data_IF_094125292687
#
_entry.id   IF_094125292687
#
_cell.length_a   1.000
_cell.length_b   1.000
_cell.length_c   1.000
_cell.angle_alpha   90.00
_cell.angle_beta   90.00
_cell.angle_gamma   90.00
#
_symmetry.space_group_name_H-M   'P 1'
#
loop_
_entity.id
_entity.type
_entity.pdbx_description
1 polymer ?
#
# COMPACT_ATOMS: atom_id res chain seq x y z
N UNK A 1 -13.04 -10.25 30.45
CA UNK A 1 -13.84 -9.05 29.25
C UNK A 1 -15.43 -9.68 29.23
N UNK A 2 -16.06 -8.99 29.45
CA UNK A 2 -17.52 -8.62 29.53
C UNK A 2 -18.11 -9.28 27.89
N UNK A 3 -18.31 -10.94 27.46
CA UNK A 3 -19.08 -10.82 26.58
C UNK A 3 -19.50 -10.50 25.59
N UNK A 4 -20.69 -9.22 26.20
CA UNK A 4 -22.26 -8.34 25.53
C UNK A 4 -20.84 -7.13 25.24
N UNK A 5 -20.14 -7.06 25.17
CA UNK A 5 -19.32 -5.78 25.16
C UNK A 5 -18.74 -5.49 23.70
N UNK A 6 -18.79 -6.40 22.72
CA UNK A 6 -18.55 -7.06 21.36
C UNK A 6 -20.06 -7.53 20.80
N UNK A 7 -19.48 -6.71 19.78
CA UNK A 7 -21.23 -6.73 18.85
C UNK A 7 -20.96 -8.62 17.87
N UNK A 8 -22.05 -8.94 18.11
CA UNK A 8 -21.99 -10.55 17.51
C UNK A 8 -22.10 -10.27 15.77
N UNK A 9 -21.12 -10.77 15.41
CA UNK A 9 -19.98 -10.70 13.99
C UNK A 9 -21.59 -11.51 12.83
N UNK A 10 -22.29 -12.44 13.34
CA UNK A 10 -23.20 -13.25 12.66
C UNK A 10 -24.35 -12.41 13.05
N UNK A 11 -24.61 -11.07 13.76
CA UNK A 11 -25.95 -10.12 13.96
C UNK A 11 -25.64 -9.07 12.77
N UNK A 12 -24.55 -9.12 12.78
CA UNK A 12 -23.75 -7.39 11.63
C UNK A 12 -24.33 -8.60 10.67
N UNK A 13 -23.96 -9.14 9.98
CA UNK A 13 -24.27 -10.13 8.87
C UNK A 13 -26.01 -10.01 8.29
N UNK A 14 -27.06 -10.67 9.81
CA UNK A 14 -28.18 -10.82 9.29
C UNK A 14 -28.63 -12.03 9.44
N UNK A 15 -27.43 -12.93 9.94
CA UNK A 15 -27.56 -14.54 10.13
C UNK A 15 -27.53 -14.95 11.74
N UNK A 16 -27.67 -13.94 12.79
CA UNK A 16 -27.63 -14.76 14.19
C UNK A 16 -29.23 -15.15 14.31
N UNK A 17 -29.07 -16.50 14.44
CA UNK A 17 -30.40 -17.32 14.61
C UNK A 17 -30.47 -17.09 16.54
N UNK A 18 -29.61 -16.66 17.48
CA UNK A 18 -29.55 -16.86 18.91
C UNK A 18 -30.51 -15.81 19.31
N UNK A 19 -30.73 -14.38 19.30
CA UNK A 19 -31.54 -13.51 19.52
C UNK A 19 -30.97 -12.99 20.57
N UNK A 20 -31.68 -12.35 21.57
CA UNK A 20 -31.05 -11.86 22.61
C UNK A 20 -29.99 -12.76 23.50
N UNK A 21 -30.00 -13.95 23.30
CA UNK A 21 -29.49 -14.62 24.00
C UNK A 21 -28.54 -14.98 23.49
N UNK A 22 -27.71 -14.51 22.96
CA UNK A 22 -26.45 -14.37 21.83
C UNK A 22 -25.26 -14.11 22.76
N UNK A 23 -24.35 -14.71 22.73
CA UNK A 23 -23.11 -14.19 23.25
C UNK A 23 -22.67 -13.40 23.46
N UNK A 24 -22.87 -12.70 22.31
CA UNK A 24 -22.26 -11.13 21.83
C UNK A 24 -23.24 -10.14 21.56
N UNK A 25 -23.46 -8.66 21.91
CA UNK A 25 -24.54 -8.07 22.02
C UNK A 25 -24.94 -7.56 20.30
N UNK A 26 -26.22 -7.76 20.34
CA UNK A 26 -26.59 -7.35 18.88
C UNK A 26 -26.85 -5.75 18.79
N UNK A 27 -26.27 -4.99 19.99
CA UNK A 27 -26.43 -3.09 19.51
C UNK A 27 -25.16 -3.08 18.71
N UNK A 28 -25.63 -2.15 17.59
CA UNK A 28 -24.84 -2.04 16.43
C UNK A 28 -23.65 -0.49 16.43
N UNK A 29 -24.73 -0.01 18.22
CA UNK A 29 -24.61 1.23 18.75
C UNK A 29 -22.96 1.03 19.40
N UNK A 30 -22.72 -0.54 19.53
CA UNK A 30 -21.48 -0.45 20.45
C UNK A 30 -20.30 -0.84 19.29
N UNK A 31 -20.42 -1.47 18.06
CA UNK A 31 -19.72 -1.15 17.05
C UNK A 31 -19.73 0.27 16.33
N UNK A 32 -20.22 1.32 16.42
CA UNK A 32 -20.12 2.43 15.85
C UNK A 32 -18.94 2.60 17.59
N UNK A 33 -17.46 2.19 16.80
CA UNK A 33 -15.92 2.57 16.88
C UNK A 33 -16.06 4.03 16.47
N UNK A 34 -16.36 5.19 17.89
CA UNK A 34 -16.73 6.05 17.90
C UNK A 34 -15.81 7.09 17.19
N UNK A 35 -17.14 7.78 15.78
CA UNK A 35 -16.58 8.75 14.93
C UNK A 35 -15.61 9.22 15.07
N UNK A 36 -13.93 9.16 15.10
CA UNK A 36 -13.26 9.80 15.07
C UNK A 36 -13.45 11.11 14.99
N UNK A 37 -14.15 12.25 16.25
CA UNK A 37 -14.04 13.59 16.36
C UNK A 37 -13.45 14.18 15.41
N UNK A 38 -13.70 14.89 14.22
CA UNK A 38 -12.93 15.75 12.86
C UNK A 38 -12.01 16.69 13.79
N UNK A 39 -10.69 16.61 13.53
CA UNK A 39 -9.68 17.68 14.29
C UNK A 39 -9.90 18.79 13.97
N UNK A 40 -10.68 18.88 13.06
CA UNK A 40 -10.80 19.98 12.26
C UNK A 40 -12.59 20.87 12.52
N UNK A 41 -13.44 19.74 13.22
CA UNK A 41 -14.12 20.43 13.74
C UNK A 41 -14.47 20.57 15.26
N UNK A 42 -15.14 21.84 15.84
CA UNK A 42 -15.42 21.85 17.12
C UNK A 42 -17.14 21.54 17.22
N UNK A 43 -17.02 20.66 18.26
CA UNK A 43 -18.42 20.20 18.67
C UNK A 43 -19.52 21.43 18.89
N UNK A 44 -18.63 22.48 19.52
CA UNK A 44 -19.43 23.62 19.99
C UNK A 44 -19.96 24.57 18.46
N UNK A 45 -19.67 24.70 17.54
CA UNK A 45 -20.08 24.76 15.92
C UNK A 45 -21.63 24.32 15.53
N UNK A 46 -21.36 22.74 15.96
CA UNK A 46 -22.68 21.92 15.58
C UNK A 46 -23.95 22.67 15.97
N UNK A 47 -23.91 23.04 17.43
CA UNK A 47 -24.97 23.36 18.33
C UNK A 47 -25.16 24.67 17.88
N UNK A 48 -24.37 25.50 17.51
CA UNK A 48 -24.51 26.45 17.25
C UNK A 48 -25.41 27.11 15.56
N UNK A 49 -24.77 26.37 14.92
CA UNK A 49 -25.67 26.29 13.38
C UNK A 49 -27.06 25.70 13.92
N UNK A 50 -27.36 24.94 14.95
CA UNK A 50 -28.77 24.31 14.69
C UNK A 50 -29.71 25.08 15.12
N UNK A 51 -29.05 26.27 16.10
CA UNK A 51 -29.70 27.17 16.71
C UNK A 51 -30.27 28.64 16.15
N UNK A 52 -30.67 28.53 14.96
CA UNK A 52 -31.08 29.53 14.10
C UNK A 52 -32.25 30.31 14.71
N UNK A 53 -31.88 31.56 14.59
CA UNK A 53 -32.62 32.98 14.71
C UNK A 53 -34.91 32.90 14.81
N UNK A 54 -34.65 31.82 13.64
CA UNK A 54 -36.41 31.61 13.46
C UNK A 54 -36.80 30.84 14.71
N UNK A 55 -35.90 29.89 15.06
CA UNK A 55 -36.58 28.97 15.94
C UNK A 55 -36.60 29.79 17.72
N UNK A 56 -36.25 30.58 17.86
CA UNK A 56 -36.38 31.29 18.99
C UNK A 56 -37.05 32.13 19.88
N UNK A 57 -38.34 31.04 20.80
CA UNK A 57 -39.40 31.60 21.33
C UNK A 57 -38.68 32.81 22.47
N UNK A 58 -39.93 33.85 22.89
CA UNK A 58 -39.78 34.79 23.84
C UNK A 58 -39.22 34.81 24.92
N UNK A 59 -39.75 33.93 25.65
CA UNK A 59 -38.70 33.41 26.97
C UNK A 59 -36.84 33.00 26.83
N UNK A 60 -36.51 32.50 25.31
CA UNK A 60 -35.52 32.09 25.08
C UNK A 60 -34.82 33.22 24.56
N UNK A 61 -35.58 34.23 23.71
CA UNK A 61 -34.86 35.67 23.61
C UNK A 61 -34.72 36.66 24.93
N UNK A 62 -35.58 36.51 25.87
CA UNK A 62 -35.44 37.41 27.25
C UNK A 62 -34.07 36.58 27.89
N UNK A 63 -33.98 35.10 28.09
CA UNK A 63 -32.98 34.73 28.23
C UNK A 63 -31.26 35.00 27.84
N UNK A 64 -31.27 34.72 26.37
CA UNK A 64 -30.29 35.70 25.72
C UNK A 64 -30.05 36.70 26.04
N UNK A 65 -30.44 37.85 26.43
CA UNK A 65 -30.71 39.15 26.64
C UNK A 65 -30.13 39.27 28.04
N UNK A 66 -30.48 38.46 28.81
CA UNK A 66 -30.20 38.57 30.00
C UNK A 66 -28.32 37.90 30.19
N UNK A 67 -28.38 37.26 29.53
CA UNK A 67 -26.86 36.65 29.12
C UNK A 67 -25.67 37.86 28.48
N UNK A 68 -26.38 38.47 27.57
CA UNK A 68 -25.56 39.65 26.85
C UNK A 68 -25.35 40.54 27.89
N UNK A 69 -26.43 41.04 28.62
CA UNK A 69 -25.91 42.77 29.17
C UNK A 69 -25.38 41.68 31.11
N UNK A 70 -25.22 40.47 31.18
CA UNK A 70 -24.96 40.13 32.28
C UNK A 70 -23.38 39.92 32.81
N UNK A 71 -22.76 40.88 33.52
CA UNK A 71 -21.07 40.44 33.66
C UNK A 71 -20.76 38.94 33.91
N UNK A 72 -21.51 38.00 34.62
CA UNK A 72 -20.99 36.80 34.33
C UNK A 72 -21.25 35.58 33.20
N UNK A 73 -22.28 35.88 31.97
CA UNK A 73 -22.06 35.50 31.02
C UNK A 73 -21.02 34.41 30.11
N UNK A 74 -21.06 33.52 29.67
CA UNK A 74 -20.17 32.26 29.06
C UNK A 74 -19.82 33.76 27.96
N UNK A 75 -18.19 33.59 27.81
CA UNK A 75 -17.54 34.73 27.12
C UNK A 75 -17.56 33.56 25.46
N UNK A 76 -17.48 34.80 24.51
CA UNK A 76 -17.67 34.20 23.15
C UNK A 76 -15.91 33.48 23.10
N UNK A 77 -16.15 32.18 22.30
CA UNK A 77 -15.07 31.03 21.80
C UNK A 77 -14.44 32.19 21.19
N UNK A 78 -13.02 31.69 21.40
CA UNK A 78 -11.79 32.62 20.73
C UNK A 78 -11.51 31.56 19.52
N UNK A 79 -11.04 32.46 18.68
CA UNK A 79 -10.18 31.65 17.44
C UNK A 79 -8.86 30.83 17.70
N UNK A 80 -8.50 31.28 19.20
CA UNK A 80 -7.01 30.94 19.58
C UNK A 80 -7.33 29.03 19.72
N UNK A 81 -6.10 28.33 19.44
CA UNK A 81 -6.38 27.44 19.56
C UNK A 81 -6.27 26.57 21.24
N UNK A 82 -6.48 26.12 21.75
CA UNK A 82 -6.33 25.71 23.32
C UNK A 82 -5.18 24.95 23.35
N UNK A 83 -4.00 25.14 24.23
CA UNK A 83 -2.67 24.58 24.33
C UNK A 83 -3.38 23.46 24.80
N UNK A 84 -4.07 22.75 25.82
CA UNK A 84 -4.45 21.25 25.77
C UNK A 84 -4.65 20.61 24.94
N UNK A 85 -5.51 20.88 23.98
CA UNK A 85 -5.55 20.60 22.47
C UNK A 85 -4.36 20.11 21.95
N UNK A 86 -3.54 21.25 21.82
CA UNK A 86 -1.99 21.08 21.04
C UNK A 86 -1.66 19.40 21.47
N UNK A 87 -1.48 19.96 22.92
CA UNK A 87 -0.66 18.75 23.06
C UNK A 87 -1.49 17.30 23.27
N UNK A 88 -2.73 17.26 23.15
CA UNK A 88 -3.01 16.30 23.54
C UNK A 88 -3.07 15.43 21.95
N UNK A 89 -3.39 16.47 20.67
CA UNK A 89 -3.17 16.37 18.90
C UNK A 89 -1.79 15.53 18.91
N UNK A 90 -0.92 16.46 19.48
CA UNK A 90 0.52 16.08 19.05
C UNK A 90 1.00 15.05 20.15
N UNK A 91 0.32 14.33 21.41
CA UNK A 91 0.31 12.95 21.59
C UNK A 91 -0.79 12.06 21.14
N UNK A 92 -0.99 12.42 19.87
CA UNK A 92 -2.42 11.03 19.37
C UNK A 92 -3.74 10.79 20.17
N UNK A 93 -3.56 11.23 21.55
CA UNK A 93 -4.82 11.36 22.67
C UNK A 93 -5.88 11.90 22.23
N UNK A 94 -6.02 12.59 21.40
CA UNK A 94 -7.05 13.54 20.71
C UNK A 94 -7.97 12.45 19.89
N UNK A 95 -9.25 12.47 20.98
CA UNK A 95 -10.24 11.44 20.28
C UNK A 95 -11.62 11.56 21.16
N UNK A 96 -12.40 10.47 21.06
CA UNK A 96 -13.71 10.25 21.81
C UNK A 96 -13.73 10.63 23.29
N UNK A 97 -12.78 10.52 23.73
CA UNK A 97 -13.14 10.45 25.68
C UNK A 97 -11.82 11.32 25.73
N UNK A 98 -11.41 12.39 24.48
CA UNK A 98 -10.80 13.58 24.95
C UNK A 98 -11.70 14.74 25.69
N UNK A 99 -11.56 15.01 26.87
CA UNK A 99 -11.72 15.87 27.24
C UNK A 99 -11.05 17.53 27.71
N UNK A 100 -11.21 18.24 26.97
CA UNK A 100 -10.01 19.82 28.15
C UNK A 100 -9.92 19.28 29.42
N UNK A 101 -8.90 20.04 29.69
CA UNK A 101 -9.02 20.20 31.29
C UNK A 101 -9.68 21.08 31.89
N UNK A 102 -9.93 22.28 30.75
CA UNK A 102 -10.69 23.41 31.30
C UNK A 102 -12.13 23.32 31.05
N UNK A 103 -12.76 21.97 30.44
CA UNK A 103 -13.71 21.30 30.43
C UNK A 103 -14.52 21.89 29.21
N UNK A 104 -16.37 21.90 29.13
CA UNK A 104 -16.99 22.13 28.00
C UNK A 104 -16.59 24.36 28.03
N UNK A 105 -16.66 24.48 29.46
CA UNK A 105 -16.33 26.17 29.21
C UNK A 105 -14.86 26.73 28.48
N UNK A 106 -14.18 25.72 28.14
CA UNK A 106 -12.76 25.94 27.80
C UNK A 106 -12.77 27.69 26.42
N UNK A 107 -12.12 28.96 27.06
CA UNK A 107 -12.72 30.37 26.01
C UNK A 107 -11.85 29.56 25.01
N UNK A 108 -11.16 28.87 24.39
CA UNK A 108 -10.39 28.60 23.03
C UNK A 108 -10.73 27.62 22.62
N UNK A 109 -10.25 27.38 21.10
CA UNK A 109 -11.18 26.08 20.49
C UNK A 109 -10.33 24.64 20.51
N UNK A 110 -11.34 24.10 20.36
CA UNK A 110 -10.41 22.58 20.04
C UNK A 110 -10.62 21.55 18.77
N UNK A 111 -10.29 22.83 17.91
CA UNK A 111 -10.26 22.40 16.65
C UNK A 111 -8.51 22.78 15.66
N UNK A 112 -7.92 22.35 14.82
CA UNK A 112 -6.85 22.51 14.32
C UNK A 112 -7.42 23.89 13.30
N UNK A 113 -6.49 24.74 13.00
CA UNK A 113 -7.03 25.80 12.02
C UNK A 113 -6.97 25.20 10.61
N UNK A 114 -7.80 25.54 9.44
CA UNK A 114 -8.18 24.65 8.61
C UNK A 114 -7.06 25.30 7.50
N UNK A 115 -6.02 24.40 6.89
CA UNK A 115 -4.60 23.98 6.49
C UNK A 115 -3.48 23.51 7.63
N UNK A 116 -3.71 23.48 8.39
CA UNK A 116 -2.38 23.64 9.19
C UNK A 116 -2.27 21.73 9.73
N UNK A 117 -1.32 21.48 8.79
CA UNK A 117 -1.11 19.75 9.09
C UNK A 117 0.23 19.33 10.17
N UNK A 118 -0.01 18.44 10.73
CA UNK A 118 1.14 17.96 11.55
C UNK A 118 2.20 17.87 11.62
N UNK A 119 3.40 17.88 11.53
CA UNK A 119 4.47 17.48 11.65
C UNK A 119 5.14 16.28 10.88
N UNK A 120 4.04 15.23 11.67
CA UNK A 120 3.91 14.18 12.24
C UNK A 120 3.28 13.33 10.21
N UNK A 121 2.47 14.13 10.03
CA UNK A 121 1.61 13.47 8.65
C UNK A 121 2.80 13.96 7.75
N UNK A 122 2.98 15.39 7.38
CA UNK A 122 4.21 16.19 6.79
C UNK A 122 5.18 15.34 5.86
N UNK A 123 5.86 14.66 6.94
CA UNK A 123 6.84 13.38 7.01
C UNK A 123 6.40 12.40 5.69
N UNK A 124 5.15 11.73 6.03
CA UNK A 124 4.28 10.93 4.87
C UNK A 124 4.35 11.41 3.34
N UNK A 125 3.98 12.77 3.50
CA UNK A 125 4.12 13.75 1.97
C UNK A 125 5.27 13.66 1.44
N UNK A 126 6.41 13.32 1.59
CA UNK A 126 7.94 13.43 1.65
C UNK A 126 8.00 12.29 1.03
N UNK A 127 7.33 11.17 0.81
CA UNK A 127 7.24 10.21 0.17
C UNK A 127 7.55 10.32 -1.84
N UNK A 128 8.28 11.32 -1.95
CA UNK A 128 8.88 10.87 -3.52
C UNK A 128 7.66 10.49 -4.35
N UNK A 129 6.76 11.47 -5.19
CA UNK A 129 6.47 10.67 -6.46
C UNK A 129 7.23 9.51 -7.10
N UNK A 130 6.79 8.50 -7.05
CA UNK A 130 7.26 7.85 -8.19
C UNK A 130 7.38 7.82 -9.52
N UNK A 131 8.60 8.80 -9.57
CA UNK A 131 8.63 9.02 -11.31
C UNK A 131 8.19 7.85 -11.78
N UNK A 132 7.49 8.15 -12.89
CA UNK A 132 6.74 7.64 -13.98
C UNK A 132 7.34 6.45 -14.65
N UNK A 133 7.06 5.01 -14.90
CA UNK A 133 7.92 4.56 -15.82
C UNK A 133 8.31 5.37 -17.42
N UNK A 134 7.74 6.06 -17.50
CA UNK A 134 7.98 6.89 -18.79
C UNK A 134 9.00 7.62 -18.53
N UNK A 135 8.91 8.34 -17.60
CA UNK A 135 9.85 9.78 -17.09
C UNK A 135 11.01 9.01 -16.22
N UNK A 136 11.11 8.17 -16.07
CA UNK A 136 12.67 7.34 -15.69
C UNK A 136 13.00 6.40 -17.04
N UNK A 137 12.17 6.01 -18.73
CA UNK A 137 12.53 5.90 -19.64
C UNK A 137 13.72 6.52 -20.19
N UNK A 138 12.73 8.20 -20.12
CA UNK A 138 12.93 9.41 -20.68
C UNK A 138 14.19 9.56 -19.98
N UNK A 139 14.76 9.68 -19.36
CA UNK A 139 16.09 9.85 -18.34
C UNK A 139 16.94 9.08 -18.99
N UNK A 140 16.69 7.95 -19.13
CA UNK A 140 17.61 7.39 -19.30
C UNK A 140 18.09 6.86 -20.78
N UNK A 141 16.48 7.31 -21.67
CA UNK A 141 17.44 7.31 -23.04
C UNK A 141 18.52 8.77 -23.48
N UNK A 142 17.77 9.80 -22.61
CA UNK A 142 18.46 10.94 -22.82
C UNK A 142 20.48 10.75 -21.99
N UNK A 143 20.38 9.73 -21.22
CA UNK A 143 21.76 9.14 -20.83
C UNK A 143 22.16 8.50 -21.05
N UNK A 144 21.85 8.10 -22.66
CA UNK A 144 22.52 7.31 -23.95
C UNK A 144 23.22 7.94 -24.46
N UNK A 145 24.59 7.68 -24.40
CA UNK A 145 25.77 8.42 -25.71
C UNK A 145 25.26 8.74 -26.75
N UNK A 146 26.11 9.20 -27.65
CA UNK A 146 25.84 9.08 -29.02
C UNK A 146 26.51 8.30 -29.53
N UNK A 147 27.30 6.94 -28.95
CA UNK A 147 27.89 5.93 -29.62
C UNK A 147 27.12 4.49 -28.94
N UNK A 148 26.05 4.50 -29.74
CA UNK A 148 24.96 3.52 -29.85
C UNK A 148 25.17 2.24 -30.98
N UNK A 149 25.54 0.81 -30.34
CA UNK A 149 25.49 -0.49 -31.18
C UNK A 149 24.42 -0.24 -32.10
N UNK A 150 24.45 -0.87 -33.58
CA UNK A 150 23.38 -0.58 -34.00
C UNK A 150 22.81 -2.41 -33.56
N UNK A 151 21.39 -2.13 -33.74
CA UNK A 151 20.90 -4.03 -33.60
C UNK A 151 21.21 -4.44 -34.63
N UNK A 152 22.01 -5.37 -35.42
CA UNK A 152 22.04 -6.03 -36.11
C UNK A 152 21.39 -7.67 -35.57
N UNK A 153 21.33 -8.32 -36.46
CA UNK A 153 21.31 -9.81 -35.83
C UNK A 153 22.34 -10.16 -35.34
N UNK A 154 23.72 -10.40 -35.83
CA UNK A 154 24.59 -10.78 -35.24
C UNK A 154 24.87 -10.01 -33.41
N UNK A 155 24.70 -8.60 -33.59
CA UNK A 155 24.97 -8.00 -32.27
C UNK A 155 24.04 -8.82 -31.36
N UNK A 156 22.71 -9.05 -31.65
CA UNK A 156 21.58 -9.47 -31.19
C UNK A 156 21.69 -11.03 -30.51
N UNK A 157 22.33 -11.80 -31.66
CA UNK A 157 22.92 -13.19 -30.53
C UNK A 157 23.55 -13.27 -29.63
N UNK A 158 24.48 -12.34 -30.06
CA UNK A 158 26.18 -11.88 -29.22
C UNK A 158 25.45 -11.56 -27.91
N UNK A 159 24.64 -10.84 -27.76
CA UNK A 159 23.68 -10.13 -26.87
C UNK A 159 23.15 -10.98 -25.71
N UNK A 160 22.12 -11.90 -26.60
CA UNK A 160 21.36 -12.90 -26.29
C UNK A 160 22.11 -14.12 -25.93
N UNK A 161 23.13 -14.59 -26.36
CA UNK A 161 24.08 -15.52 -25.60
C UNK A 161 24.96 -15.25 -24.57
N UNK A 162 25.24 -13.30 -24.66
CA UNK A 162 26.10 -13.03 -23.23
C UNK A 162 24.80 -13.03 -22.03
N UNK A 163 23.34 -12.38 -22.33
CA UNK A 163 22.34 -12.40 -21.63
C UNK A 163 22.28 -13.77 -20.32
N UNK A 164 21.85 -14.77 -21.69
CA UNK A 164 21.68 -16.45 -21.11
C UNK A 164 22.64 -16.78 -20.37
N UNK A 165 24.05 -16.46 -20.90
CA UNK A 165 25.54 -16.87 -19.71
C UNK A 165 24.54 -16.09 -18.12
N UNK A 166 24.82 -14.79 -18.51
CA UNK A 166 25.08 -13.98 -17.15
C UNK A 166 23.57 -14.57 -16.66
N UNK A 167 23.02 -14.59 -16.67
CA UNK A 167 21.23 -15.76 -16.35
C UNK A 167 22.17 -16.88 -15.50
N UNK A 168 22.72 -17.77 -16.48
CA UNK A 168 23.19 -18.96 -15.55
C UNK A 168 24.06 -18.66 -14.58
N UNK A 169 24.76 -17.93 -14.36
CA UNK A 169 26.24 -17.27 -13.59
C UNK A 169 25.61 -16.54 -12.79
N UNK A 170 24.54 -16.25 -12.96
CA UNK A 170 23.80 -15.77 -11.67
C UNK A 170 23.12 -16.62 -10.97
N UNK A 171 22.19 -17.48 -11.08
CA UNK A 171 21.55 -18.95 -10.49
C UNK A 171 22.35 -19.45 -9.61
N UNK A 172 24.11 -19.70 -10.65
CA UNK A 172 25.34 -20.67 -9.88
C UNK A 172 25.60 -19.63 -8.62
N UNK A 173 25.75 -18.54 -8.96
CA UNK A 173 26.08 -17.35 -7.15
C UNK A 173 25.31 -17.17 -6.66
N UNK A 174 23.93 -17.25 -7.08
CA UNK A 174 22.41 -17.05 -5.95
C UNK A 174 22.69 -18.61 -4.93
N UNK A 175 22.70 -19.92 -6.04
CA UNK A 175 22.99 -21.04 -5.42
C UNK A 175 24.02 -21.30 -4.48
N UNK A 176 25.38 -20.97 -4.90
CA UNK A 176 26.37 -20.62 -4.28
C UNK A 176 26.35 -20.27 -2.86
N UNK A 177 25.48 -18.90 -2.75
CA UNK A 177 25.00 -18.01 -1.38
C UNK A 177 24.73 -18.96 -0.90
N UNK A 178 23.23 -19.35 -1.42
CA UNK A 178 22.36 -20.16 -0.73
C UNK A 178 23.14 -21.23 -0.12
N UNK A 179 23.82 -22.28 -0.63
CA UNK A 179 24.79 -23.42 -0.27
C UNK A 179 25.34 -22.70 1.15
N UNK A 180 26.09 -21.75 0.80
CA UNK A 180 26.88 -21.33 1.79
C UNK A 180 26.29 -20.99 3.23
N UNK A 181 25.06 -19.81 2.64
CA UNK A 181 24.69 -19.52 4.24
C UNK A 181 23.73 -20.52 4.98
N UNK A 182 23.70 -21.71 4.36
CA UNK A 182 22.97 -23.09 4.70
C UNK A 182 24.27 -23.60 5.33
N UNK A 183 25.30 -24.04 5.07
CA UNK A 183 26.60 -24.61 5.50
C UNK A 183 26.91 -23.50 6.95
N UNK A 184 26.81 -22.16 7.08
CA UNK A 184 26.61 -21.08 8.31
C UNK A 184 25.67 -21.48 8.85
N UNK A 185 24.79 -22.55 8.64
CA UNK A 185 23.55 -22.38 10.09
C UNK A 185 22.30 -21.64 9.75
N UNK A 186 22.21 -20.97 8.47
CA UNK A 186 21.10 -19.82 8.61
C UNK A 186 20.53 -20.71 7.64
N UNK A 187 19.05 -21.49 7.95
CA UNK A 187 18.16 -21.79 7.40
C UNK A 187 17.14 -21.51 7.10
N UNK A 188 16.63 -19.95 7.50
CA UNK A 188 15.49 -19.24 7.35
C UNK A 188 15.85 -19.17 5.64
N UNK A 189 14.87 -19.57 5.17
CA UNK A 189 14.26 -19.02 3.97
C UNK A 189 14.93 -19.96 2.67
N UNK A 190 15.39 -20.76 3.28
CA UNK A 190 15.84 -21.78 1.71
C UNK A 190 14.82 -23.31 1.62
N UNK A 191 13.99 -23.05 0.58
CA UNK A 191 13.03 -24.23 0.21
C UNK A 191 13.53 -25.92 0.52
N UNK A 192 12.44 -26.47 0.90
CA UNK A 192 12.92 -28.12 1.63
C UNK A 192 13.04 -28.61 0.28
N UNK A 193 12.91 -28.34 -0.98
CA UNK A 193 13.77 -29.29 -1.92
C UNK A 193 15.28 -28.98 -2.18
N UNK A 194 15.82 -27.55 -2.07
CA UNK A 194 16.87 -27.04 -2.24
C UNK A 194 17.67 -27.69 -0.21
N UNK A 195 16.95 -27.75 0.40
CA UNK A 195 17.53 -27.99 1.95
C UNK A 195 18.19 -29.61 1.49
N UNK A 196 17.38 -30.73 1.01
CA UNK A 196 18.12 -31.95 0.20
C UNK A 196 18.66 -32.01 -0.63
N UNK A 197 18.95 -30.57 -1.53
CA UNK A 197 20.02 -30.86 -2.54
C UNK A 197 20.95 -30.30 -1.90
N UNK A 198 21.36 -29.41 -1.11
CA UNK A 198 22.35 -29.35 -0.33
C UNK A 198 23.46 -30.37 0.66
N UNK A 199 22.29 -31.27 1.19
CA UNK A 199 22.58 -32.12 2.25
C UNK A 199 21.89 -33.21 2.17
N UNK A 200 22.07 -34.29 0.83
CA UNK A 200 21.65 -35.57 0.53
C UNK A 200 21.05 -36.40 1.85
N UNK A 201 22.20 -36.29 3.03
CA UNK A 201 22.31 -37.18 4.11
C UNK A 201 20.84 -36.69 4.87
N UNK A 202 20.33 -35.54 5.21
CA UNK A 202 19.54 -35.30 5.50
C UNK A 202 18.37 -36.21 5.49
N UNK A 203 18.38 -36.85 4.20
CA UNK A 203 17.23 -37.74 4.12
C UNK A 203 17.40 -39.21 3.90
N UNK A 204 18.85 -39.48 5.07
CA UNK A 204 19.06 -40.68 5.02
C UNK A 204 19.23 -41.25 6.60
N UNK A 205 19.03 -39.89 7.55
CA UNK A 205 18.11 -39.92 8.90
C UNK A 205 18.77 -40.93 9.93
N UNK A 206 20.55 -40.51 10.60
CA UNK A 206 20.86 -41.40 11.35
C UNK A 206 19.86 -40.78 12.56
N UNK A 207 18.47 -41.57 13.17
CA UNK A 207 17.98 -41.57 14.28
C UNK A 207 16.56 -42.03 13.98
N UNK A 208 16.06 -43.64 13.62
CA UNK A 208 15.57 -44.34 13.54
C UNK A 208 14.75 -44.16 14.93
N UNK A 209 14.00 -43.16 15.55
CA UNK A 209 13.33 -43.52 16.97
C UNK A 209 12.24 -44.01 16.45
N UNK A 210 12.03 -45.03 17.31
CA UNK A 210 11.32 -46.07 17.26
C UNK A 210 9.81 -46.13 16.98
N UNK A 211 9.43 -45.06 16.67
CA UNK A 211 8.05 -44.69 17.16
C UNK A 211 6.76 -43.86 16.24
N UNK A 212 7.44 -43.49 14.55
CA UNK A 212 6.81 -42.86 14.12
C UNK A 212 5.96 -43.00 12.32
N UNK A 213 5.23 -43.68 12.23
CA UNK A 213 4.42 -43.70 11.03
C UNK A 213 5.02 -43.22 9.71
N UNK A 214 5.26 -45.05 9.02
CA UNK A 214 5.27 -44.99 7.62
C UNK A 214 4.71 -44.26 6.72
N UNK A 215 5.42 -42.81 6.42
CA UNK A 215 4.58 -42.33 4.92
C UNK A 215 4.69 -43.62 4.23
N UNK A 216 3.47 -43.71 3.81
CA UNK A 216 2.98 -44.78 2.78
C UNK A 216 3.61 -44.51 1.65
N UNK A 217 4.32 -44.96 1.00
CA UNK A 217 4.82 -44.91 -0.54
C UNK A 217 4.48 -45.66 -1.37
N UNK A 218 2.20 -44.40 -1.77
CA UNK A 218 1.90 -44.67 -3.19
C UNK A 218 2.69 -44.20 -3.81
N UNK A 219 2.90 -45.83 -4.79
CA UNK A 219 3.32 -45.82 -6.28
C UNK A 219 2.14 -44.97 -6.56
N UNK A 220 2.22 -44.30 -6.94
CA UNK A 220 1.20 -43.30 -7.80
C UNK A 220 1.41 -43.94 -9.14
N UNK A 221 0.68 -45.33 -9.46
CA UNK A 221 0.29 -45.99 -10.83
C UNK A 221 -0.06 -44.75 -11.82
N UNK A 222 0.46 -44.58 -12.65
CA UNK A 222 0.60 -43.47 -13.43
C UNK A 222 -0.51 -44.03 -14.64
N UNK A 223 -2.05 -44.12 -14.12
CA UNK A 223 -2.66 -44.53 -15.05
C UNK A 223 -3.43 -43.35 -15.63
N UNK A 224 -3.17 -42.27 -15.74
CA UNK A 224 -3.95 -41.29 -16.32
C UNK A 224 -3.01 -40.20 -17.18
N UNK A 225 -2.58 -40.57 -18.23
CA UNK A 225 -2.32 -39.49 -18.98
C UNK A 225 -1.14 -38.33 -19.05
N UNK A 226 0.24 -38.83 -18.71
CA UNK A 226 0.86 -37.62 -18.30
C UNK A 226 1.82 -37.54 -20.35
N UNK A 227 0.92 -36.54 -20.93
CA UNK A 227 1.36 -36.31 -22.16
C UNK A 227 2.92 -35.73 -21.82
N UNK A 228 3.78 -36.51 -22.30
CA UNK A 228 5.11 -36.36 -22.10
C UNK A 228 5.54 -34.75 -23.58
N UNK A 229 5.73 -33.69 -22.64
CA UNK A 229 5.97 -32.84 -23.79
C UNK A 229 7.46 -32.88 -23.65
N UNK A 230 7.71 -33.42 -24.96
CA UNK A 230 9.30 -33.43 -25.75
C UNK A 230 9.50 -31.80 -25.56
N UNK A 231 10.17 -31.41 -24.38
CA UNK A 231 10.84 -29.79 -24.74
C UNK A 231 11.93 -30.03 -25.77
N UNK A 232 11.39 -29.52 -27.22
CA UNK A 232 12.55 -29.53 -28.34
C UNK A 232 13.23 -28.12 -27.43
N UNK A 233 14.89 -28.24 -26.86
CA UNK A 233 15.85 -27.20 -26.98
C UNK A 233 15.67 -26.44 -27.86
N UNK A 234 15.77 -25.35 -28.24
CA UNK A 234 15.76 -24.49 -29.46
C UNK A 234 17.50 -24.28 -29.51
N UNK A 235 17.90 -25.41 -30.45
CA UNK A 235 19.13 -25.06 -30.96
C UNK A 235 19.02 -23.63 -31.46
N UNK A 236 20.24 -22.58 -30.83
CA UNK A 236 20.65 -21.36 -31.00
C UNK A 236 21.66 -21.12 -32.43
N UNK A 237 22.45 -22.75 -32.32
CA UNK A 237 22.80 -22.30 -33.68
C UNK A 237 22.08 -22.74 -34.88
N UNK A 238 20.60 -23.24 -34.78
CA UNK A 238 20.30 -23.77 -36.09
C UNK A 238 18.91 -22.22 -36.29
N UNK A 239 19.03 -21.75 -34.92
CA UNK A 239 18.39 -20.17 -35.04
C UNK A 239 18.95 -18.91 -35.43
N UNK A 240 20.26 -19.45 -35.67
CA UNK A 240 21.39 -18.08 -36.18
C UNK A 240 21.40 -18.73 -38.03
N UNK A 241 21.55 -19.30 -38.28
CA UNK A 241 21.61 -20.08 -39.46
C UNK A 241 20.23 -19.78 -40.13
N UNK A 242 19.32 -19.81 -39.60
CA UNK A 242 17.84 -19.35 -40.20
C UNK A 242 17.64 -18.07 -40.42
N UNK A 243 18.11 -17.23 -39.36
CA UNK A 243 17.90 -16.00 -39.47
C UNK A 243 19.11 -14.83 -40.06
N UNK A 244 20.01 -15.30 -40.39
CA UNK A 244 21.15 -15.36 -41.39
C UNK A 244 20.48 -15.47 -42.87
N UNK A 245 19.07 -15.99 -43.50
CA UNK A 245 19.13 -15.81 -44.94
C UNK A 245 18.14 -15.04 -44.96
N UNK A 246 17.88 -13.87 -43.50
CA UNK A 246 16.77 -13.34 -44.14
C UNK A 246 17.36 -11.67 -44.60
N UNK A 247 16.62 -10.96 -45.67
CA UNK A 247 17.34 -10.20 -46.34
C UNK A 247 16.66 -8.91 -45.69
N UNK A 248 18.21 -8.40 -44.88
CA UNK A 248 18.17 -6.82 -43.73
C UNK A 248 17.59 -5.52 -44.49
N UNK A 249 17.63 -5.43 -45.95
CA UNK A 249 17.02 -4.25 -46.45
C UNK A 249 16.15 -3.17 -46.29
N UNK A 250 14.61 -3.99 -45.52
CA UNK A 250 14.16 -3.25 -45.20
C UNK A 250 13.64 -2.63 -43.42
N UNK A 251 15.15 -2.81 -42.92
CA UNK A 251 15.25 -2.80 -40.98
C UNK A 251 14.90 -1.00 -41.21
N UNK A 252 13.93 -0.71 -41.38
CA UNK A 252 13.92 0.99 -41.19
C UNK A 252 13.94 1.78 -39.36
N UNK A 253 14.68 2.60 -39.31
CA UNK A 253 14.75 3.40 -38.41
C UNK A 253 14.20 3.85 -38.06
N UNK A 254 13.80 4.33 -36.87
CA UNK A 254 13.61 4.83 -35.63
C UNK A 254 13.37 6.55 -35.89
N UNK A 255 13.20 7.24 -36.64
CA UNK A 255 13.24 8.96 -36.55
C UNK A 255 13.34 9.40 -35.30
N UNK A 256 14.29 10.19 -35.21
CA UNK A 256 15.31 10.56 -34.19
C UNK A 256 14.04 11.98 -33.27
N UNK A 257 13.19 12.23 -33.65
CA UNK A 257 12.37 13.08 -33.10
C UNK A 257 10.75 13.33 -33.78
N UNK A 258 9.91 12.16 -32.97
CA UNK A 258 8.32 11.96 -33.22
C UNK A 258 7.61 12.96 -32.74
N UNK A 259 8.46 13.88 -31.73
CA UNK A 259 7.33 14.34 -30.53
C UNK A 259 7.31 15.83 -30.94
N UNK A 260 8.34 16.48 -32.07
CA UNK A 260 8.40 18.09 -32.20
C UNK A 260 7.74 18.72 -32.81
N UNK A 261 6.51 17.45 -33.19
CA UNK A 261 5.65 18.00 -34.22
C UNK A 261 4.07 18.29 -33.71
N UNK A 262 3.89 18.57 -32.05
CA UNK A 262 2.95 18.54 -31.06
C UNK A 262 3.06 19.85 -30.50
N UNK A 263 3.60 20.62 -30.75
CA UNK A 263 3.68 21.76 -29.73
C UNK A 263 3.99 22.48 -31.12
N UNK A 264 2.94 23.17 -31.56
CA UNK A 264 2.29 24.15 -32.43
C UNK A 264 1.34 25.23 -31.06
N UNK A 265 2.20 26.57 -30.79
CA UNK A 265 1.56 27.86 -30.21
C UNK A 265 -0.22 27.52 -30.80
N UNK A 266 -1.11 27.37 -29.63
CA UNK A 266 -2.27 28.15 -30.39
C UNK A 266 -2.41 29.66 -30.52
N UNK A 267 -2.11 30.22 -31.39
CA UNK A 267 -1.99 32.07 -31.69
C UNK A 267 -3.66 32.12 -31.45
N UNK A 268 -4.20 32.65 -30.58
CA UNK A 268 -5.41 32.95 -30.78
C UNK A 268 -5.41 34.70 -31.45
N UNK A 269 -5.86 34.34 -32.41
CA UNK A 269 -6.21 35.39 -33.67
C UNK A 269 -7.30 35.23 -34.45
N UNK A 270 -8.08 35.84 -35.26
CA UNK A 270 -8.16 37.43 -35.32
C UNK A 270 -9.84 37.59 -34.76
N UNK A 271 -10.28 38.99 -34.90
CA UNK A 271 -11.90 39.37 -34.77
C UNK A 271 -12.72 39.22 -36.11
N UNK A 272 -14.27 39.66 -35.72
CA UNK A 272 -15.17 40.67 -35.99
C UNK A 272 -15.98 40.77 -35.17
#
# INVERSE_FOLDING_TARGET
TDPKSVVCAFFKQGQCTKGDKCKFSHDLTIERKAEKRSLYCDMRDDDKEADTMDKWDDDKLKEVVEKKHGMGGNRPTTDIICKYFLEAVEKSKYGWFWECPSGQKCIYRHALPPGFVLKKDKKKDDKKDEISLEDLIERERANLGPNQTRITLETFLAWKKRKLQEKKDKAIKDEEKKRSDYKAGRQVGISGREMFSFNPELATGDGIDDGDEAIDSYQFQDEEGSESFEYRELDMDQLAAEASELDTAGITIAQADRLKGSAAPETNGEAA
#
